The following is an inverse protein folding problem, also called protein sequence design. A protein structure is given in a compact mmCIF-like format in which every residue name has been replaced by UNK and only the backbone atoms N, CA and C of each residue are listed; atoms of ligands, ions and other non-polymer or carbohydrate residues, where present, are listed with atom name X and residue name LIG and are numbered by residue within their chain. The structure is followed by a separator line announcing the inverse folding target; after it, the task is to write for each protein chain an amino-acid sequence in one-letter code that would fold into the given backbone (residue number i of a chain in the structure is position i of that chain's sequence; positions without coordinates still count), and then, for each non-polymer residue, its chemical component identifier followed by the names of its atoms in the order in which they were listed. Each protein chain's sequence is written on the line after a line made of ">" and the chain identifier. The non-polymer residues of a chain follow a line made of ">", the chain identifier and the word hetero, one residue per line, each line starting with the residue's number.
data_IF_901691144423
#
_entry.id   IF_901691144423
#
_cell.length_a   1.000
_cell.length_b   1.000
_cell.length_c   1.000
_cell.angle_alpha   90.00
_cell.angle_beta   90.00
_cell.angle_gamma   90.00
#
_symmetry.space_group_name_H-M   'P 1'
#
loop_
_entity.id
_entity.type
_entity.pdbx_description
1 polymer ?
#
# COMPACT_ATOMS: atom_id res chain seq x y z
N UNK A 1 -20.06 -19.37 21.27
CA UNK A 1 -20.95 -20.02 19.99
C UNK A 1 -19.89 -20.75 19.09
N UNK A 2 -20.30 -22.49 19.15
CA UNK A 2 -19.64 -23.54 19.09
C UNK A 2 -19.01 -22.50 17.39
N UNK A 3 -17.71 -23.01 17.00
CA UNK A 3 -16.84 -23.40 15.91
C UNK A 3 -18.12 -24.46 15.26
N UNK A 4 -18.58 -24.03 14.33
CA UNK A 4 -19.57 -24.42 13.26
C UNK A 4 -17.92 -24.93 12.27
N UNK A 5 -17.25 -25.85 12.12
CA UNK A 5 -16.59 -26.93 11.12
C UNK A 5 -17.36 -26.83 10.29
N UNK A 6 -16.50 -26.11 9.15
CA UNK A 6 -17.10 -25.97 7.61
C UNK A 6 -17.19 -27.28 7.03
N UNK A 7 -18.15 -27.44 6.26
CA UNK A 7 -18.99 -28.87 5.88
C UNK A 7 -17.39 -29.25 4.66
N UNK A 8 -17.20 -30.68 4.62
CA UNK A 8 -16.56 -31.30 3.09
C UNK A 8 -16.98 -29.90 1.83
N UNK A 9 -15.71 -29.87 1.13
CA UNK A 9 -15.97 -29.25 0.08
C UNK A 9 -17.09 -30.08 -1.15
N UNK A 10 -17.30 -31.36 -1.05
CA UNK A 10 -18.59 -31.96 -1.39
C UNK A 10 -18.33 -32.26 -3.58
N UNK A 11 -18.98 -32.10 -4.14
CA UNK A 11 -19.19 -32.04 -5.28
C UNK A 11 -19.44 -31.28 -6.28
N UNK A 12 -19.23 -29.78 -5.35
CA UNK A 12 -19.47 -28.74 -5.96
C UNK A 12 -18.42 -28.85 -7.30
N UNK A 13 -18.88 -27.70 -8.83
CA UNK A 13 -17.85 -28.22 -9.41
C UNK A 13 -19.12 -26.80 -10.55
N UNK A 14 -18.47 -26.59 -12.03
CA UNK A 14 -19.18 -25.83 -12.73
C UNK A 14 -19.69 -26.83 -13.86
N UNK A 15 -20.92 -26.37 -13.95
CA UNK A 15 -21.97 -26.67 -14.88
C UNK A 15 -22.38 -26.63 -16.11
N UNK A 16 -21.08 -25.51 -16.56
CA UNK A 16 -21.16 -24.57 -17.55
C UNK A 16 -20.29 -25.08 -18.81
N UNK A 17 -19.95 -24.60 -19.71
CA UNK A 17 -18.93 -25.01 -20.78
C UNK A 17 -17.82 -24.03 -20.98
N UNK A 18 -16.82 -23.81 -20.39
CA UNK A 18 -15.04 -23.27 -20.76
C UNK A 18 -15.40 -22.74 -22.05
N UNK A 19 -14.88 -21.61 -22.30
CA UNK A 19 -14.49 -21.21 -23.50
C UNK A 19 -13.34 -21.47 -23.93
N UNK A 20 -12.88 -21.52 -25.37
CA UNK A 20 -11.55 -22.09 -25.95
C UNK A 20 -10.21 -21.45 -25.07
N UNK A 21 -10.28 -19.72 -24.82
CA UNK A 21 -9.57 -19.00 -24.20
C UNK A 21 -9.37 -19.78 -22.54
N UNK A 22 -10.47 -20.19 -21.93
CA UNK A 22 -10.27 -20.75 -20.34
C UNK A 22 -10.25 -21.81 -20.26
N UNK A 23 -10.28 -22.83 -20.97
CA UNK A 23 -10.06 -23.74 -21.63
C UNK A 23 -8.34 -24.11 -21.54
N UNK A 24 -7.37 -23.06 -22.18
CA UNK A 24 -6.06 -23.00 -22.68
C UNK A 24 -5.59 -22.41 -21.74
N UNK A 25 -6.19 -21.52 -20.75
CA UNK A 25 -5.89 -20.87 -19.08
C UNK A 25 -5.45 -21.94 -18.45
N UNK A 26 -6.85 -22.84 -18.47
CA UNK A 26 -6.59 -23.72 -17.47
C UNK A 26 -5.90 -25.13 -17.77
N UNK A 27 -5.24 -25.31 -18.56
CA UNK A 27 -4.29 -26.36 -19.59
C UNK A 27 -3.17 -25.93 -19.05
N UNK A 28 -2.78 -24.40 -18.66
CA UNK A 28 -1.85 -24.05 -18.26
C UNK A 28 -1.50 -24.10 -16.82
N UNK A 29 -2.79 -23.76 -16.09
CA UNK A 29 -2.86 -23.68 -14.17
C UNK A 29 -2.79 -25.58 -13.76
N UNK A 30 -3.29 -26.40 -14.87
CA UNK A 30 -3.51 -27.52 -13.82
C UNK A 30 -1.79 -27.80 -13.76
N UNK A 31 -0.71 -28.39 -14.71
CA UNK A 31 0.43 -28.27 -14.62
C UNK A 31 1.56 -27.58 -13.49
N UNK A 32 1.15 -26.43 -13.36
CA UNK A 32 1.55 -25.57 -12.39
C UNK A 32 1.21 -25.74 -10.69
N UNK A 33 -0.20 -26.39 -10.48
CA UNK A 33 -0.59 -26.45 -9.60
C UNK A 33 0.32 -27.97 -8.72
N UNK A 34 0.34 -29.00 -10.15
CA UNK A 34 0.99 -29.86 -9.74
C UNK A 34 2.30 -30.29 -9.49
N UNK A 35 3.26 -29.32 -10.25
CA UNK A 35 4.63 -28.85 -9.75
C UNK A 35 5.03 -27.91 -7.84
N UNK A 36 3.78 -27.80 -7.49
CA UNK A 36 3.91 -27.26 -5.76
C UNK A 36 3.79 -26.01 -6.61
N UNK A 37 3.72 -25.41 -7.44
CA UNK A 37 3.86 -24.20 -8.17
C UNK A 37 2.39 -22.94 -6.80
N UNK A 38 2.88 -22.59 -6.35
CA UNK A 38 1.91 -22.07 -5.13
C UNK A 38 1.64 -20.23 -5.80
N UNK A 39 2.25 -20.10 -6.98
CA UNK A 39 1.35 -18.71 -7.77
C UNK A 39 1.06 -19.15 -9.03
N UNK A 40 -0.28 -18.27 -9.39
CA UNK A 40 -0.41 -18.50 -10.47
C UNK A 40 -0.81 -16.90 -10.71
N UNK A 41 -0.17 -16.19 -11.96
CA UNK A 41 -0.53 -14.98 -12.32
C UNK A 41 -1.21 -15.23 -13.98
N UNK A 42 -2.47 -15.08 -14.05
CA UNK A 42 -3.30 -14.69 -15.58
C UNK A 42 -3.52 -13.65 -15.95
N UNK A 43 -2.93 -12.83 -17.07
CA UNK A 43 -3.93 -11.92 -17.24
C UNK A 43 -4.94 -11.92 -18.37
N UNK A 44 -6.26 -11.38 -18.30
CA UNK A 44 -7.05 -11.63 -19.19
C UNK A 44 -7.68 -10.29 -18.96
N UNK A 45 -8.18 -9.64 -20.70
CA UNK A 45 -9.21 -8.73 -20.80
C UNK A 45 -10.50 -8.83 -20.66
N UNK A 46 -11.04 -7.26 -20.05
CA UNK A 46 -12.30 -7.24 -19.82
C UNK A 46 -13.38 -8.14 -20.44
N UNK A 47 -14.61 -8.91 -19.75
CA UNK A 47 -15.27 -9.77 -20.90
C UNK A 47 -14.51 -10.66 -21.07
N UNK A 48 -13.36 -11.58 -21.00
CA UNK A 48 -12.97 -12.34 -21.32
C UNK A 48 -13.47 -13.76 -20.13
N UNK A 49 -13.68 -13.71 -19.08
CA UNK A 49 -14.57 -14.53 -18.29
C UNK A 49 -13.41 -14.58 -17.33
N UNK A 50 -12.77 -13.78 -16.64
CA UNK A 50 -11.53 -13.94 -15.51
C UNK A 50 -12.67 -14.82 -14.14
N UNK A 51 -13.45 -13.89 -13.93
CA UNK A 51 -14.51 -14.54 -12.49
C UNK A 51 -14.81 -15.97 -12.57
N UNK A 52 -15.07 -16.35 -13.96
CA UNK A 52 -15.35 -17.77 -14.45
C UNK A 52 -14.24 -18.50 -14.08
N UNK A 53 -13.24 -18.03 -14.59
CA UNK A 53 -12.09 -18.86 -14.53
C UNK A 53 -11.41 -19.29 -13.14
N UNK A 54 -11.67 -18.26 -12.25
CA UNK A 54 -11.33 -17.96 -10.98
C UNK A 54 -11.57 -18.87 -10.41
N UNK A 55 -13.36 -18.97 -10.35
CA UNK A 55 -14.38 -19.86 -10.11
C UNK A 55 -13.94 -21.53 -10.49
N UNK A 56 -13.76 -21.48 -11.30
CA UNK A 56 -13.17 -23.02 -11.90
C UNK A 56 -11.92 -23.52 -11.47
N UNK A 57 -11.03 -22.64 -11.07
CA UNK A 57 -10.06 -22.89 -10.84
C UNK A 57 -10.33 -23.48 -8.90
N UNK A 58 -10.62 -22.69 -8.53
CA UNK A 58 -11.68 -23.08 -7.11
C UNK A 58 -12.01 -24.38 -7.15
N UNK A 59 -13.15 -25.03 -7.82
CA UNK A 59 -14.52 -25.60 -7.60
C UNK A 59 -13.67 -26.65 -8.67
N UNK A 60 -13.21 -26.99 -9.38
CA UNK A 60 -12.71 -27.73 -10.29
C UNK A 60 -11.34 -28.18 -9.80
N UNK A 61 -10.24 -27.24 -9.53
CA UNK A 61 -9.35 -27.78 -9.68
C UNK A 61 -8.58 -28.10 -8.10
N UNK A 62 -8.97 -26.82 -7.45
CA UNK A 62 -7.89 -26.67 -6.03
C UNK A 62 -8.67 -27.25 -4.66
N UNK A 63 -10.08 -27.32 -5.15
CA UNK A 63 -11.08 -27.53 -4.24
C UNK A 63 -10.60 -27.67 -2.94
N UNK A 64 -10.54 -26.48 -2.39
CA UNK A 64 -10.38 -25.83 -1.01
C UNK A 64 -10.77 -24.80 -0.39
N UNK A 65 -11.11 -24.41 1.02
CA UNK A 65 -12.13 -23.10 1.43
C UNK A 65 -10.87 -21.78 0.54
N UNK A 66 -11.79 -20.94 0.13
CA UNK A 66 -11.12 -20.19 -0.38
C UNK A 66 -11.00 -18.66 -0.47
N UNK A 67 -10.09 -17.71 -0.48
CA UNK A 67 -10.58 -15.83 0.15
C UNK A 67 -10.35 -15.34 -1.48
N UNK A 68 -11.10 -14.79 -1.91
CA UNK A 68 -11.39 -13.77 -2.65
C UNK A 68 -10.86 -12.67 -2.92
N UNK A 69 -10.31 -11.81 -3.18
CA UNK A 69 -9.68 -10.48 -2.45
C UNK A 69 -9.88 -9.52 -3.95
N UNK A 70 -10.59 -8.29 -3.39
CA UNK A 70 -11.40 -7.70 -4.91
C UNK A 70 -10.92 -6.10 -4.23
N UNK A 71 -11.33 -4.91 -5.26
CA UNK A 71 -10.81 -3.76 -5.36
C UNK A 71 -12.13 -3.17 -4.08
N UNK A 72 -13.39 -3.57 -4.29
CA UNK A 72 -14.48 -2.55 -3.82
C UNK A 72 -15.26 -3.47 -3.52
N UNK A 73 -16.70 -3.40 -2.92
CA UNK A 73 -17.72 -4.03 -2.64
C UNK A 73 -18.87 -4.67 -4.27
N UNK A 74 -18.58 -3.93 -5.19
CA UNK A 74 -19.61 -4.41 -5.95
C UNK A 74 -18.91 -5.80 -6.49
N UNK A 75 -17.65 -5.31 -7.30
CA UNK A 75 -16.77 -6.65 -7.36
C UNK A 75 -16.69 -7.99 -6.54
N UNK A 76 -16.36 -7.65 -5.26
CA UNK A 76 -16.53 -8.55 -4.26
C UNK A 76 -18.22 -9.83 -4.50
N UNK A 77 -19.72 -8.55 -4.52
CA UNK A 77 -20.85 -9.15 -4.43
C UNK A 77 -20.58 -10.00 -6.10
N UNK A 78 -20.48 -9.53 -6.59
CA UNK A 78 -20.15 -10.01 -8.05
C UNK A 78 -19.72 -11.91 -7.99
N UNK A 79 -18.38 -11.52 -7.10
CA UNK A 79 -17.76 -12.80 -7.16
C UNK A 79 -18.66 -13.98 -6.63
N UNK A 80 -19.18 -13.35 -5.53
CA UNK A 80 -20.25 -14.44 -4.62
C UNK A 80 -21.47 -14.70 -5.49
N UNK A 81 -22.14 -13.98 -6.47
CA UNK A 81 -23.24 -13.95 -7.25
C UNK A 81 -23.05 -14.69 -8.02
N UNK A 82 -21.56 -15.20 -9.23
CA UNK A 82 -21.06 -15.72 -9.76
C UNK A 82 -20.79 -17.27 -9.68
N UNK A 83 -20.72 -17.76 -8.48
CA UNK A 83 -21.31 -18.99 -7.97
C UNK A 83 -22.69 -19.78 -8.32
N UNK A 84 -23.77 -18.80 -9.22
CA UNK A 84 -24.69 -19.23 -9.35
C UNK A 84 -24.26 -20.20 -10.85
N UNK A 85 -23.47 -20.30 -11.37
CA UNK A 85 -23.23 -20.58 -12.33
C UNK A 85 -22.63 -22.45 -12.36
N UNK A 86 -22.40 -22.71 -11.27
CA UNK A 86 -21.54 -23.68 -10.78
C UNK A 86 -22.85 -24.72 -10.00
N UNK A 87 -22.70 -25.71 -9.55
CA UNK A 87 -23.53 -26.54 -9.02
C UNK A 87 -22.62 -26.82 -7.49
N UNK A 88 -23.29 -26.14 -6.67
CA UNK A 88 -23.00 -26.10 -5.69
C UNK A 88 -23.24 -27.17 -4.10
N UNK A 89 -23.63 -27.89 -4.61
CA UNK A 89 -24.09 -29.19 -3.59
C UNK A 89 -24.48 -29.02 -2.52
N UNK A 90 -25.59 -28.22 -2.50
CA UNK A 90 -26.05 -27.44 -2.05
C UNK A 90 -25.80 -26.48 -0.57
N UNK A 91 -24.56 -26.08 -1.05
CA UNK A 91 -23.29 -25.60 -0.20
C UNK A 91 -23.63 -24.25 -0.16
N UNK A 92 -24.88 -23.39 -0.78
CA UNK A 92 -25.16 -22.35 -1.09
C UNK A 92 -24.44 -21.37 -0.04
N UNK A 93 -25.07 -21.68 1.32
CA UNK A 93 -24.80 -20.85 2.42
C UNK A 93 -23.36 -20.80 3.03
N UNK A 94 -22.50 -21.52 2.11
CA UNK A 94 -20.90 -21.68 2.27
C UNK A 94 -20.41 -20.69 1.51
N UNK A 95 -20.78 -19.79 0.47
CA UNK A 95 -20.40 -18.58 0.02
C UNK A 95 -20.90 -17.73 0.69
N UNK A 96 -19.83 -17.07 1.11
CA UNK A 96 -20.26 -15.77 1.96
C UNK A 96 -19.19 -14.13 1.66
N UNK A 97 -19.83 -13.16 1.71
CA UNK A 97 -19.07 -11.93 1.98
C UNK A 97 -19.06 -10.87 2.77
N UNK A 98 -19.33 -12.00 4.11
CA UNK A 98 -19.21 -11.54 5.29
C UNK A 98 -18.01 -11.63 6.33
N UNK A 99 -17.11 -10.81 6.28
CA UNK A 99 -15.82 -11.26 7.26
C UNK A 99 -15.87 -11.81 8.43
N UNK A 100 -17.22 -11.76 8.80
CA UNK A 100 -17.50 -12.55 10.41
C UNK A 100 -17.80 -14.12 10.13
N UNK A 101 -18.23 -14.09 8.91
CA UNK A 101 -18.48 -15.65 8.58
C UNK A 101 -18.50 -16.47 7.48
N UNK A 102 -16.52 -16.14 7.58
CA UNK A 102 -15.99 -17.21 6.28
C UNK A 102 -16.64 -18.47 6.15
N UNK A 103 -16.71 -18.91 4.11
CA UNK A 103 -17.23 -20.23 4.35
C UNK A 103 -16.36 -20.71 3.00
N UNK A 104 -16.88 -21.72 2.63
CA UNK A 104 -15.95 -22.46 0.83
C UNK A 104 -15.45 -21.54 0.72
N UNK A 105 -16.15 -20.61 -0.04
CA UNK A 105 -15.86 -19.41 -1.08
C UNK A 105 -15.77 -18.23 0.22
N UNK A 106 -15.18 -17.46 0.42
CA UNK A 106 -15.37 -15.48 1.22
C UNK A 106 -14.93 -15.00 0.29
N UNK A 107 -15.46 -14.64 -0.24
CA UNK A 107 -15.15 -12.59 -1.09
C UNK A 107 -15.26 -12.10 -0.01
N UNK A 108 -14.20 -11.02 0.33
CA UNK A 108 -14.09 -9.69 0.78
C UNK A 108 -13.14 -8.59 -0.01
N UNK A 109 -13.53 -7.34 0.31
CA UNK A 109 -12.59 -6.17 -0.46
C UNK A 109 -11.03 -6.26 0.14
N UNK A 110 -10.28 -5.66 -0.32
CA UNK A 110 -8.56 -5.53 0.26
C UNK A 110 -8.51 -5.16 1.49
N UNK A 111 -9.40 -3.67 1.09
CA UNK A 111 -9.38 -2.94 2.87
C UNK A 111 -10.24 -3.92 3.85
N UNK A 112 -10.50 -4.83 3.72
CA UNK A 112 -11.42 -5.68 4.85
C UNK A 112 -9.91 -6.57 5.65
N UNK A 113 -9.43 -6.96 4.75
CA UNK A 113 -8.16 -7.74 5.50
C UNK A 113 -6.73 -6.39 5.69
N UNK A 114 -6.95 -5.46 5.29
CA UNK A 114 -5.78 -4.35 5.25
C UNK A 114 -6.18 -3.48 5.89
N UNK A 115 -7.35 -3.08 6.49
CA UNK A 115 -7.73 -1.91 7.24
C UNK A 115 -6.70 -1.57 8.23
N UNK A 116 -5.83 -0.54 8.24
CA UNK A 116 -5.14 0.01 9.31
C UNK A 116 -5.66 -0.05 10.78
N UNK A 117 -5.22 0.17 11.37
CA UNK A 117 -5.40 0.29 12.97
C UNK A 117 -6.07 1.94 13.21
N UNK A 118 -7.25 2.58 13.07
CA UNK A 118 -7.14 3.96 13.02
C UNK A 118 -7.06 5.02 14.42
N UNK A 119 -5.74 5.92 14.58
CA UNK A 119 -5.49 6.72 15.79
C UNK A 119 -4.20 6.40 16.06
N UNK A 120 -3.41 7.33 16.51
CA UNK A 120 -2.55 7.00 17.35
C UNK A 120 -1.98 6.43 18.63
N UNK A 121 -3.20 6.34 19.61
CA UNK A 121 -3.98 6.06 20.55
C UNK A 121 -3.30 4.40 20.51
N UNK A 122 -3.16 3.49 19.63
CA UNK A 122 -2.84 2.04 19.62
C UNK A 122 -1.32 1.73 19.57
N UNK A 123 -0.45 2.90 19.08
CA UNK A 123 0.89 2.77 19.50
C UNK A 123 1.37 2.76 21.23
N UNK A 124 0.62 3.05 21.85
CA UNK A 124 0.72 2.96 23.54
C UNK A 124 0.20 1.95 24.06
N UNK A 125 -0.95 0.70 23.72
CA UNK A 125 -0.32 -0.45 24.03
C UNK A 125 0.72 -1.37 23.38
N UNK A 126 1.02 -1.35 22.10
CA UNK A 126 2.11 -1.55 21.60
C UNK A 126 3.41 -1.43 22.43
N UNK A 127 3.58 0.09 22.44
CA UNK A 127 4.29 0.35 23.69
C UNK A 127 4.52 -0.18 25.19
N UNK A 128 3.73 0.25 25.52
CA UNK A 128 3.61 -0.45 26.78
C UNK A 128 3.48 -2.39 27.17
N UNK A 129 3.08 -3.07 25.80
CA UNK A 129 3.22 -4.52 25.88
C UNK A 129 4.95 -4.10 25.93
N UNK A 130 5.73 -3.93 25.10
CA UNK A 130 7.65 -3.80 25.21
C UNK A 130 7.76 -3.40 26.26
N UNK A 131 7.10 -2.50 27.07
CA UNK A 131 8.23 -1.83 28.46
C UNK A 131 7.44 -2.63 29.25
N UNK A 132 6.15 -3.59 29.49
CA UNK A 132 6.31 -4.68 30.64
C UNK A 132 7.41 -5.56 30.15
N UNK A 133 7.28 -6.12 29.14
CA UNK A 133 8.46 -7.21 28.58
C UNK A 133 10.09 -6.58 29.34
N UNK A 134 10.83 -5.50 29.19
CA UNK A 134 11.24 -5.07 29.24
C UNK A 134 11.82 -4.74 30.95
N UNK A 135 10.34 -4.16 31.57
CA UNK A 135 10.72 -4.29 32.89
C UNK A 135 10.82 -5.94 33.43
N UNK A 136 10.07 -6.71 32.91
CA UNK A 136 10.42 -8.38 33.25
C UNK A 136 11.81 -8.60 33.09
N UNK A 137 12.42 -8.39 32.02
CA UNK A 137 13.65 -9.12 31.45
C UNK A 137 14.83 -8.17 32.36
N UNK A 138 14.51 -7.17 33.14
CA UNK A 138 15.42 -6.22 33.50
C UNK A 138 15.33 -6.80 35.02
N UNK A 139 14.56 -7.71 35.52
CA UNK A 139 13.98 -7.79 36.78
C UNK A 139 13.52 -6.60 37.97
N UNK A 140 12.77 -5.54 37.12
CA UNK A 140 12.10 -4.41 37.77
C UNK A 140 10.86 -5.16 38.00
N UNK A 141 10.34 -5.88 37.48
CA UNK A 141 8.64 -6.51 37.74
C UNK A 141 8.99 -7.83 37.76
N UNK A 142 7.72 -8.68 38.09
CA UNK A 142 7.96 -10.45 38.55
C UNK A 142 7.53 -11.18 38.10
N UNK A 143 5.78 -9.87 36.95
CA UNK A 143 5.04 -10.44 36.06
C UNK A 143 4.32 -9.68 35.16
N UNK A 144 3.56 -9.64 34.25
CA UNK A 144 2.89 -9.07 33.47
C UNK A 144 1.95 -8.04 34.48
N UNK A 145 1.33 -8.93 35.00
CA UNK A 145 0.27 -7.61 35.93
C UNK A 145 0.85 -6.65 37.21
N UNK A 146 1.90 -6.74 37.71
CA UNK A 146 2.77 -6.50 38.69
C UNK A 146 3.56 -5.40 37.98
N UNK A 147 3.87 -5.04 36.37
CA UNK A 147 4.59 -4.15 35.45
C UNK A 147 3.78 -3.31 35.21
N UNK A 148 2.36 -3.52 34.83
CA UNK A 148 1.29 -3.08 34.31
C UNK A 148 0.46 -2.11 35.13
N UNK A 149 0.73 -2.81 36.40
CA UNK A 149 0.09 -1.65 37.68
C UNK A 149 1.38 -0.86 37.79
N UNK A 150 2.29 -1.01 37.97
CA UNK A 150 3.44 -0.10 38.10
C UNK A 150 3.27 1.00 36.78
N UNK A 151 3.35 0.82 36.14
CA UNK A 151 3.04 1.57 34.35
C UNK A 151 1.60 2.59 34.68
N UNK A 152 0.42 2.10 35.25
CA UNK A 152 -0.42 2.47 35.25
C UNK A 152 -0.83 3.53 36.84
N UNK A 153 0.26 2.94 37.82
CA UNK A 153 0.58 4.14 38.73
C UNK A 153 1.20 5.16 38.69
N UNK A 154 2.78 5.07 37.23
CA UNK A 154 3.44 5.99 37.55
C UNK A 154 2.69 6.89 36.07
N UNK A 155 1.80 6.45 35.48
CA UNK A 155 0.71 7.67 34.44
C UNK A 155 0.03 8.46 35.70
N UNK A 156 -0.32 8.35 36.78
CA UNK A 156 -1.10 8.76 37.68
C UNK A 156 -0.30 9.84 38.28
N UNK A 157 0.65 9.43 38.85
CA UNK A 157 1.57 10.09 40.03
C UNK A 157 2.84 11.05 38.78
N UNK A 158 2.89 10.30 37.90
CA UNK A 158 4.43 11.17 37.27
C UNK A 158 4.10 11.36 35.69
N UNK A 159 2.83 12.09 35.48
CA UNK A 159 2.51 11.83 34.03
C UNK A 159 3.70 12.64 32.57
N UNK A 160 4.43 13.45 33.35
CA UNK A 160 5.26 13.47 32.21
C UNK A 160 6.32 12.84 31.86
N UNK A 161 6.62 12.33 33.01
CA UNK A 161 7.99 10.83 33.48
C UNK A 161 7.24 9.88 31.81
N UNK A 162 6.07 9.59 32.66
CA UNK A 162 5.37 8.79 31.74
C UNK A 162 5.30 8.61 30.15
N UNK A 163 5.16 10.29 29.72
CA UNK A 163 5.61 10.47 28.27
C UNK A 163 5.63 10.35 27.74
N UNK A 164 7.75 10.48 28.15
CA UNK A 164 9.01 10.66 28.11
C UNK A 164 9.47 8.92 27.67
N UNK A 165 8.88 7.85 28.89
CA UNK A 165 9.40 7.05 28.53
C UNK A 165 8.53 6.64 27.50
N UNK A 166 7.16 6.21 27.29
CA UNK A 166 6.13 5.31 25.94
C UNK A 166 6.40 6.13 24.95
N UNK A 167 7.34 6.71 24.98
CA UNK A 167 8.03 7.48 23.90
C UNK A 167 8.99 6.91 23.00
N UNK A 168 10.00 6.54 24.04
CA UNK A 168 10.71 5.81 23.28
C UNK A 168 10.48 4.43 23.30
N UNK A 169 9.62 3.69 23.99
CA UNK A 169 8.71 2.24 22.83
C UNK A 169 7.93 2.73 22.06
N UNK A 170 7.07 3.89 21.73
CA UNK A 170 6.80 3.93 20.87
C UNK A 170 8.12 4.28 19.38
N UNK A 171 8.66 4.47 19.61
CA UNK A 171 9.97 4.80 18.51
C UNK A 171 10.34 3.45 18.34
N UNK A 172 10.55 2.72 19.59
CA UNK A 172 10.73 1.24 19.38
C UNK A 172 10.04 0.76 18.33
N UNK A 173 8.99 0.51 18.69
CA UNK A 173 7.45 0.18 18.02
C UNK A 173 7.70 0.03 16.96
N UNK A 174 8.03 1.72 16.29
CA UNK A 174 8.11 1.94 14.82
C UNK A 174 8.85 1.95 14.07
N UNK A 175 10.31 1.48 14.57
CA UNK A 175 11.46 1.49 14.60
C UNK A 175 11.82 -0.41 14.08
N UNK A 176 10.90 -1.43 14.96
CA UNK A 176 10.71 -2.47 14.55
C UNK A 176 9.74 -2.89 13.49
N UNK A 177 8.50 -2.29 13.56
CA UNK A 177 7.92 -2.32 12.31
C UNK A 177 8.39 -2.55 11.48
N UNK A 178 9.77 -1.45 11.43
CA UNK A 178 10.00 -0.91 9.99
C UNK A 178 11.58 -2.25 9.43
N UNK A 179 11.90 -3.10 10.02
CA UNK A 179 12.45 -4.11 10.39
C UNK A 179 12.08 -5.18 9.92
N UNK A 180 11.13 -5.60 10.87
CA UNK A 180 10.93 -7.39 10.71
C UNK A 180 9.17 -8.09 10.84
N UNK A 181 9.10 -7.04 9.81
CA UNK A 181 7.50 -7.53 8.82
C UNK A 181 6.50 -7.55 10.01
N UNK A 182 5.78 -6.97 10.45
CA UNK A 182 4.86 -6.80 11.10
C UNK A 182 3.82 -6.41 10.93
N UNK A 183 3.14 -5.78 9.62
CA UNK A 183 2.16 -5.38 9.21
C UNK A 183 0.82 -5.58 9.14
N UNK A 184 0.98 -7.16 10.02
CA UNK A 184 -0.77 -8.17 10.56
C UNK A 184 -0.45 -7.20 11.53
N UNK A 185 0.42 -6.63 12.52
CA UNK A 185 -0.17 -6.00 13.77
C UNK A 185 -0.26 -4.70 13.26
N UNK A 186 -0.24 -3.55 12.57
CA UNK A 186 -0.50 -2.31 12.51
C UNK A 186 -2.30 -2.66 11.84
N UNK A 187 -2.83 -3.44 11.50
CA UNK A 187 -3.92 -3.78 11.15
C UNK A 187 -5.18 -3.53 12.45
N UNK A 188 -6.34 -2.86 12.34
CA UNK A 188 -7.34 -2.72 13.10
C UNK A 188 -7.78 -4.22 13.53
N UNK A 189 -8.35 -3.93 14.27
CA UNK A 189 -9.07 -5.09 15.35
C UNK A 189 -9.81 -6.14 14.74
N UNK A 190 -11.16 -4.89 13.61
CA UNK A 190 -11.61 -5.94 12.63
C UNK A 190 -10.70 -6.85 11.82
N UNK A 191 -9.96 -6.18 11.04
CA UNK A 191 -8.82 -7.43 10.15
C UNK A 191 -8.72 -8.33 10.85
N UNK A 192 -7.63 -8.18 11.75
CA UNK A 192 -6.66 -8.94 12.43
C UNK A 192 -7.91 -10.54 12.97
N UNK A 193 -9.39 -9.85 13.68
CA UNK A 193 -10.48 -11.17 13.96
C UNK A 193 -10.80 -11.87 12.72
N UNK A 194 -11.07 -11.02 11.32
CA UNK A 194 -11.26 -11.69 10.14
C UNK A 194 -10.08 -12.55 9.84
N UNK A 195 -8.45 -12.00 9.98
CA UNK A 195 -7.89 -13.09 9.77
C UNK A 195 -7.89 -14.62 10.15
N UNK A 196 -8.13 -14.15 11.49
CA UNK A 196 -7.71 -15.55 12.62
C UNK A 196 -9.29 -16.49 12.69
N UNK A 197 -9.97 -16.03 11.98
CA UNK A 197 -11.80 -16.91 11.56
C UNK A 197 -10.84 -17.25 10.04
N UNK A 198 -9.96 -16.46 9.29
CA UNK A 198 -10.03 -17.04 7.76
C UNK A 198 -9.13 -18.37 8.28
N UNK A 199 -8.45 -18.23 9.03
CA UNK A 199 -6.73 -19.08 9.38
C UNK A 199 -7.83 -19.92 10.13
N UNK A 200 -8.76 -20.19 10.49
CA UNK A 200 -8.80 -21.23 11.63
C UNK A 200 -10.11 -21.99 10.93
N UNK A 201 -10.49 -21.49 9.51
CA UNK A 201 -11.31 -22.19 8.22
C UNK A 201 -10.49 -23.01 7.38
N UNK A 202 -9.01 -22.87 7.22
CA UNK A 202 -7.95 -23.28 6.79
C UNK A 202 -8.12 -23.00 4.75
N UNK A 203 -7.92 -21.70 4.80
CA UNK A 203 -7.64 -21.00 3.36
C UNK A 203 -6.56 -21.76 2.44
N UNK A 204 -6.96 -22.39 1.67
CA UNK A 204 -6.16 -23.10 0.75
C UNK A 204 -5.89 -22.38 -0.63
N UNK A 205 -6.30 -21.47 -0.88
CA UNK A 205 -6.07 -20.81 -2.05
C UNK A 205 -6.95 -19.10 -1.86
N UNK A 206 -6.41 -18.29 -2.71
CA UNK A 206 -6.30 -16.97 -2.69
C UNK A 206 -6.45 -16.32 -3.62
N UNK A 207 -7.82 -15.89 -4.18
CA UNK A 207 -7.53 -15.35 -5.59
C UNK A 207 -8.02 -13.45 -5.51
N UNK A 208 -6.55 -13.31 -6.14
CA UNK A 208 -6.71 -11.51 -5.74
C UNK A 208 -7.15 -10.92 -7.60
N UNK A 209 -8.16 -10.08 -6.85
CA UNK A 209 -9.02 -9.62 -8.67
C UNK A 209 -8.41 -8.60 -8.59
N UNK A 210 -8.18 -7.96 -9.71
CA UNK A 210 -8.03 -6.80 -10.39
C UNK A 210 -5.99 -6.83 -9.41
N UNK A 211 -5.38 -7.32 -9.74
CA UNK A 211 -4.23 -7.52 -8.94
C UNK A 211 -2.79 -7.06 -9.69
N UNK A 212 -2.93 -5.97 -10.08
CA UNK A 212 -2.04 -4.44 -10.14
C UNK A 212 -2.40 -3.83 -9.35
N UNK A 213 -3.54 -3.45 -8.85
CA UNK A 213 -3.30 -2.41 -7.30
C UNK A 213 -2.33 -3.02 -6.34
N UNK A 214 -1.99 -3.88 -6.55
CA UNK A 214 -1.28 -4.55 -5.22
C UNK A 214 0.42 -3.85 -5.35
N UNK A 215 0.81 -3.43 -6.54
CA UNK A 215 2.17 -2.71 -6.41
C UNK A 215 1.88 -1.66 -5.48
N UNK A 216 0.99 -1.42 -4.25
CA UNK A 216 1.68 -0.28 -3.09
C UNK A 216 1.07 -0.75 -2.05
N UNK A 217 0.64 -0.06 -0.86
CA UNK A 217 0.23 -0.39 0.26
C UNK A 217 0.27 -1.72 0.78
N UNK A 218 -0.61 -2.22 0.08
CA UNK A 218 -1.06 -3.66 -0.03
C UNK A 218 -0.01 -4.90 -0.16
N UNK A 219 0.71 -4.78 -0.99
CA UNK A 219 1.38 -6.00 -1.47
C UNK A 219 2.57 -5.95 -0.14
N UNK A 220 2.79 -5.57 0.89
CA UNK A 220 4.05 -5.81 2.40
C UNK A 220 2.49 -6.39 3.35
N UNK A 221 1.39 -6.36 3.27
CA UNK A 221 0.63 -7.13 4.06
C UNK A 221 0.04 -7.85 3.43
N UNK A 222 -0.04 -8.70 2.27
CA UNK A 222 -0.28 -9.67 1.72
C UNK A 222 0.45 -10.75 1.94
N UNK A 223 1.78 -10.05 2.05
CA UNK A 223 3.16 -11.59 1.88
C UNK A 223 2.91 -12.19 3.17
N UNK A 224 2.71 -11.37 4.03
CA UNK A 224 2.44 -11.66 5.54
C UNK A 224 0.98 -12.21 6.01
N UNK A 225 0.16 -12.19 5.25
CA UNK A 225 -1.30 -12.78 5.01
C UNK A 225 -0.76 -13.99 4.65
N UNK A 226 -0.66 -14.02 3.50
CA UNK A 226 0.04 -15.46 2.74
C UNK A 226 0.74 -16.37 3.96
N UNK A 227 1.77 -15.74 4.25
CA UNK A 227 2.59 -16.66 5.34
C UNK A 227 2.05 -17.12 6.59
N UNK A 228 0.70 -16.20 7.08
CA UNK A 228 -0.05 -16.64 8.34
C UNK A 228 -1.21 -17.57 8.02
N UNK A 229 -1.28 -17.89 6.45
CA UNK A 229 -2.34 -19.09 5.90
C UNK A 229 -1.58 -20.40 6.03
N UNK A 230 -0.15 -20.19 6.17
CA UNK A 230 0.68 -21.23 6.31
C UNK A 230 0.43 -21.47 4.10
N UNK A 231 1.03 -20.79 3.70
CA UNK A 231 1.11 -20.34 2.54
C UNK A 231 0.76 -21.08 1.50
N UNK A 232 -0.87 -20.76 1.19
CA UNK A 232 -1.83 -21.07 0.52
C UNK A 232 -0.89 -20.29 -1.22
N UNK A 233 -2.50 -21.62 -2.19
CA UNK A 233 -1.98 -21.15 -3.28
C UNK A 233 -2.20 -19.85 -3.60
N UNK A 234 -1.70 -19.18 -4.83
CA UNK A 234 -2.45 -17.83 -4.92
C UNK A 234 -2.36 -17.83 -6.53
N UNK A 235 -3.82 -16.70 -6.73
CA UNK A 235 -3.92 -16.74 -8.16
C UNK A 235 -4.56 -15.06 -8.50
N UNK A 236 -3.01 -14.62 -9.10
CA UNK A 236 -3.49 -13.47 -9.53
C UNK A 236 -4.27 -13.32 -10.78
N UNK A 237 -5.49 -12.25 -10.58
CA UNK A 237 -5.76 -12.21 -12.07
C UNK A 237 -6.32 -10.83 -12.30
N UNK A 238 -5.66 -10.34 -13.33
CA UNK A 238 -5.60 -8.65 -14.10
C UNK A 238 -6.01 -8.82 -15.54
N UNK A 239 -6.83 -7.48 -16.05
CA UNK A 239 -7.01 -6.87 -16.96
C UNK A 239 -5.22 -6.51 -17.57
N UNK A 240 -4.66 -5.64 -16.94
CA UNK A 240 -3.46 -5.57 -17.58
C UNK A 240 -2.64 -5.63 -16.57
N UNK A 241 -1.59 -5.77 -17.08
CA UNK A 241 -0.17 -6.30 -16.83
C UNK A 241 0.32 -5.11 -15.97
N UNK A 242 0.89 -5.30 -14.41
CA UNK A 242 1.73 -3.88 -14.28
C UNK A 242 2.65 -3.65 -14.96
N UNK A 243 2.59 -2.59 -14.76
CA UNK A 243 3.65 -1.51 -15.49
C UNK A 243 5.00 -1.08 -14.77
N UNK A 244 6.12 -1.99 -14.39
CA UNK A 244 7.17 -1.51 -13.66
C UNK A 244 7.59 -0.59 -13.78
N UNK A 245 7.48 0.25 -14.73
CA UNK A 245 8.54 1.09 -15.24
C UNK A 245 8.24 2.71 -14.27
N UNK A 246 7.09 2.93 -13.62
CA UNK A 246 6.33 3.52 -13.18
C UNK A 246 6.26 3.34 -11.60
N UNK A 247 6.92 2.37 -10.98
CA UNK A 247 6.93 2.53 -10.12
C UNK A 247 8.43 2.08 -8.80
N UNK A 248 8.87 2.22 -7.92
CA UNK A 248 9.80 2.32 -7.23
C UNK A 248 10.33 0.90 -6.95
N UNK A 249 11.47 0.71 -7.59
CA UNK A 249 12.25 -0.67 -7.50
C UNK A 249 11.98 -1.73 -6.09
N UNK A 250 11.89 -1.50 -5.13
CA UNK A 250 11.34 -2.15 -4.06
C UNK A 250 9.94 -3.02 -4.21
N UNK A 251 8.92 -2.39 -4.58
CA UNK A 251 7.65 -2.72 -4.71
C UNK A 251 7.55 -3.19 -5.73
N UNK A 252 7.98 -2.66 -7.00
CA UNK A 252 8.16 -4.10 -8.36
C UNK A 252 8.82 -5.27 -7.97
N UNK A 253 9.84 -5.59 -7.36
CA UNK A 253 10.20 -6.68 -7.39
C UNK A 253 9.46 -7.81 -6.19
N UNK A 254 8.91 -7.06 -5.12
CA UNK A 254 7.93 -7.31 -4.07
C UNK A 254 6.71 -8.21 -4.74
N UNK A 255 6.19 -7.63 -5.46
CA UNK A 255 5.10 -7.72 -6.65
C UNK A 255 5.54 -8.98 -7.45
N UNK A 256 7.13 -8.93 -8.00
CA UNK A 256 7.24 -10.12 -8.69
C UNK A 256 7.54 -11.34 -7.68
N UNK A 257 8.19 -11.23 -6.53
CA UNK A 257 8.43 -12.48 -5.39
C UNK A 257 6.96 -12.76 -5.24
N UNK A 258 6.09 -12.10 -5.01
CA UNK A 258 4.16 -12.61 -4.67
C UNK A 258 3.74 -13.28 -5.99
N UNK A 259 3.92 -13.09 -7.37
CA UNK A 259 3.15 -13.28 -7.98
C UNK A 259 3.86 -14.45 -9.13
N UNK A 260 4.94 -14.10 -9.26
CA UNK A 260 6.06 -14.97 -10.59
C UNK A 260 6.29 -14.14 -11.48
N UNK A 261 6.37 -14.24 -12.82
CA UNK A 261 6.13 -14.33 -13.73
C UNK A 261 4.41 -14.79 -14.55
N UNK A 262 4.20 -13.79 -15.55
CA UNK A 262 3.03 -14.41 -16.02
C UNK A 262 2.62 -15.50 -16.77
N UNK A 263 1.86 -16.53 -16.13
CA UNK A 263 1.99 -17.83 -16.85
C UNK A 263 1.04 -17.74 -17.92
N UNK A 264 0.29 -16.49 -17.87
CA UNK A 264 -0.70 -17.31 -19.26
C UNK A 264 -1.18 -15.54 -19.39
N UNK A 265 -1.27 -14.79 -20.46
CA UNK A 265 -2.28 -14.20 -21.26
C UNK A 265 -3.04 -14.33 -22.34
N UNK A 266 -4.53 -13.97 -21.83
CA UNK A 266 -5.53 -14.33 -23.17
C UNK A 266 -5.61 -13.85 -23.88
N UNK A 267 -4.85 -14.20 -25.50
CA UNK A 267 -4.63 -13.33 -26.61
C UNK A 267 -6.26 -12.69 -26.93
N UNK A 268 -6.58 -10.75 -27.08
CA UNK A 268 -7.67 -10.53 -27.47
C UNK A 268 -8.39 -11.25 -28.52
N UNK A 269 -7.18 -11.11 -29.67
CA UNK A 269 -7.38 -11.30 -30.90
C UNK A 269 -8.55 -12.65 -31.02
N UNK A 270 -7.88 -13.80 -29.92
CA UNK A 270 -8.80 -14.83 -29.98
C UNK A 270 -9.99 -14.64 -29.65
N UNK A 271 -10.47 -13.79 -28.85
CA UNK A 271 -11.63 -13.87 -27.59
C UNK A 271 -12.54 -13.04 -29.05
N UNK A 272 -11.70 -11.70 -29.82
CA UNK A 272 -12.74 -11.26 -31.19
C UNK A 272 -13.34 -11.82 -31.85
N UNK A 273 -12.26 -13.19 -32.02
CA UNK A 273 -12.57 -14.49 -33.09
C UNK A 273 -13.88 -15.42 -32.66
N UNK A 274 -13.66 -15.53 -31.43
CA UNK A 274 -14.55 -16.52 -30.90
C UNK A 274 -15.95 -15.54 -30.16
N UNK A 275 -15.79 -14.46 -30.67
CA UNK A 275 -17.07 -13.56 -30.46
C UNK A 275 -17.86 -13.27 -29.46
N UNK A 276 -16.51 -13.72 -27.75
CA UNK A 276 -16.61 -13.31 -26.60
C UNK A 276 -15.96 -11.95 -26.42
N UNK A 277 -15.63 -11.05 -26.98
CA UNK A 277 -15.56 -10.23 -26.79
C UNK A 277 -15.70 -8.91 -28.57
N UNK A 278 -15.65 -7.75 -28.08
CA UNK A 278 -16.66 -7.01 -28.88
C UNK A 278 -15.55 -6.02 -30.07
N UNK A 279 -15.54 -6.19 -31.46
CA UNK A 279 -14.22 -5.82 -32.14
C UNK A 279 -14.25 -4.36 -31.51
N UNK A 280 -12.95 -3.87 -31.13
CA UNK A 280 -12.72 -2.65 -31.19
C UNK A 280 -11.14 -2.34 -31.92
N UNK A 281 -11.35 -0.45 -31.96
CA UNK A 281 -10.30 0.25 -32.87
C UNK A 281 -10.19 1.44 -31.63
N UNK A 282 -8.43 1.61 -30.86
CA UNK A 282 -8.44 2.89 -30.10
C UNK A 282 -8.16 4.09 -31.47
N UNK A 283 -9.19 5.29 -30.67
CA UNK A 283 -8.66 6.05 -31.50
C UNK A 283 -8.33 7.37 -31.52
N UNK A 284 -7.55 7.94 -31.47
CA UNK A 284 -6.92 9.48 -30.92
C UNK A 284 -7.70 10.58 -31.55
N UNK A 285 -8.54 11.04 -30.82
CA UNK A 285 -9.10 12.46 -31.18
C UNK A 285 -8.08 13.52 -30.91
N UNK A 286 -7.35 14.35 -31.11
CA UNK A 286 -7.03 15.84 -31.20
C UNK A 286 -7.51 16.64 -30.96
N UNK A 287 -7.63 17.44 -30.16
CA UNK A 287 -8.43 18.27 -29.45
C UNK A 287 -7.62 19.43 -29.75
N UNK A 288 -7.95 21.00 -30.10
CA UNK A 288 -6.91 21.99 -30.38
C UNK A 288 -7.79 22.64 -28.82
N UNK A 289 -6.79 23.08 -27.91
CA UNK A 289 -7.40 23.80 -26.84
C UNK A 289 -8.11 25.10 -27.47
N UNK A 290 -8.78 25.97 -26.58
CA UNK A 290 -9.26 27.30 -26.98
C UNK A 290 -8.63 28.00 -27.02
N UNK A 291 -8.57 29.16 -27.50
CA UNK A 291 -7.90 30.01 -27.49
C UNK A 291 -7.50 30.91 -25.71
N UNK A 292 -8.57 30.64 -25.11
CA UNK A 292 -8.11 31.18 -23.53
C UNK A 292 -7.39 30.31 -22.79
N UNK A 293 -7.62 28.71 -23.15
CA UNK A 293 -6.48 27.65 -22.22
C UNK A 293 -5.21 27.91 -23.15
N UNK A 294 -5.17 28.06 -24.60
CA UNK A 294 -3.55 28.38 -25.20
C UNK A 294 -2.88 29.78 -23.96
N UNK A 295 -4.08 30.61 -24.28
CA UNK A 295 -3.81 31.92 -23.36
C UNK A 295 -2.91 31.78 -21.96
N UNK A 296 -3.76 31.13 -21.31
CA UNK A 296 -3.37 30.48 -19.79
C UNK A 296 -2.48 29.83 -19.93
N UNK A 297 -2.15 28.58 -20.87
CA UNK A 297 -0.72 27.77 -20.63
C UNK A 297 0.32 28.78 -20.94
N UNK A 298 0.07 29.57 -22.30
CA UNK A 298 0.81 31.08 -22.49
C UNK A 298 1.45 31.81 -21.37
N UNK A 299 1.18 32.33 -19.94
CA UNK A 299 0.71 33.23 -19.34
C UNK A 299 1.01 32.17 -17.86
N UNK A 300 1.20 31.30 -17.88
CA UNK A 300 1.74 30.17 -16.56
C UNK A 300 2.81 31.02 -16.21
N UNK A 301 3.51 30.72 -16.94
CA UNK A 301 5.31 30.79 -16.69
C UNK A 301 5.59 32.27 -16.32
N UNK A 302 4.87 33.50 -16.61
CA UNK A 302 4.66 34.56 -16.84
C UNK A 302 4.14 34.80 -15.15
N UNK A 303 3.12 34.45 -14.91
CA UNK A 303 2.36 34.67 -13.39
C UNK A 303 2.83 34.15 -12.47
N UNK A 304 3.90 32.83 -12.48
CA UNK A 304 4.33 32.21 -11.76
C UNK A 304 5.63 32.97 -11.49
N UNK A 305 6.34 33.73 -12.23
CA UNK A 305 7.86 34.58 -11.83
C UNK A 305 6.90 35.81 -11.55
N UNK A 306 6.03 36.40 -11.43
CA UNK A 306 5.23 37.57 -11.05
C UNK A 306 5.10 36.95 -9.77
N UNK A 307 4.61 36.21 -8.89
CA UNK A 307 5.06 35.65 -7.85
C UNK A 307 5.94 35.18 -7.27
N UNK A 308 7.09 34.93 -7.70
CA UNK A 308 8.39 34.38 -7.37
C UNK A 308 9.02 36.10 -7.04
N UNK A 309 9.24 36.71 -8.14
CA UNK A 309 9.77 38.27 -8.10
C UNK A 309 9.23 38.69 -6.51
N UNK A 310 7.98 38.53 -6.52
CA UNK A 310 7.16 38.96 -5.15
C UNK A 310 7.64 38.45 -3.86
N UNK A 311 8.03 37.45 -3.79
CA UNK A 311 8.42 36.85 -2.98
C UNK A 311 10.20 37.14 -2.38
N UNK A 312 11.01 37.74 -3.53
CA UNK A 312 12.11 38.18 -3.50
C UNK A 312 12.02 39.49 -2.67
N UNK A 313 11.02 40.73 -3.09
CA UNK A 313 10.94 41.77 -2.58
C UNK A 313 10.33 41.98 -0.91
N UNK A 314 11.28 43.01 -0.46
CA UNK A 314 11.19 43.31 0.98
C UNK A 314 9.74 43.93 1.34
N UNK A 315 9.07 43.45 2.41
CA UNK A 315 7.74 44.23 2.44
C UNK A 315 7.87 45.62 3.99
N UNK A 316 7.09 46.17 3.39
CA UNK A 316 7.53 47.80 4.63
C UNK A 316 6.47 47.51 5.63
N UNK A 317 5.82 46.44 6.02
CA UNK A 317 4.53 46.69 6.96
C UNK A 317 5.01 45.61 8.08
N UNK A 318 4.36 45.72 9.26
CA UNK A 318 4.46 45.27 10.66
C UNK A 318 4.24 44.06 10.54
N UNK A 319 5.58 43.22 10.89
CA UNK A 319 5.43 41.46 10.71
C UNK A 319 5.48 41.23 9.15
N UNK A 320 6.13 41.70 8.53
CA UNK A 320 6.33 41.45 6.84
C UNK A 320 7.39 39.92 7.21
N UNK A 321 6.90 39.05 6.31
CA UNK A 321 8.02 37.77 6.26
C UNK A 321 9.16 38.46 5.32
N UNK A 322 10.23 37.81 5.52
CA UNK A 322 11.73 38.11 4.90
C UNK A 322 11.36 37.68 3.33
N UNK A 323 11.92 38.82 2.51
CA UNK A 323 12.51 38.15 1.25
C UNK A 323 12.88 36.21 1.81
N UNK A 324 12.33 35.81 0.24
CA UNK A 324 12.81 34.15 0.50
C UNK A 324 14.01 34.01 0.30
N UNK A 325 14.94 34.54 -0.31
CA UNK A 325 16.23 34.02 -0.24
C UNK A 325 17.06 34.42 1.22
N UNK A 326 16.44 35.46 1.90
CA UNK A 326 16.64 35.53 3.29
C UNK A 326 15.98 34.74 4.33
N UNK A 327 14.80 34.36 4.10
CA UNK A 327 14.11 33.67 4.78
C UNK A 327 14.71 31.97 4.51
N UNK A 328 15.18 31.34 3.56
CA UNK A 328 15.69 30.63 3.44
C UNK A 328 17.27 30.08 4.48
N UNK A 329 17.86 31.56 4.05
CA UNK A 329 19.52 31.70 4.30
C UNK A 329 19.20 31.80 5.97
N UNK A 330 18.39 32.45 6.72
CA UNK A 330 17.89 32.27 8.37
C UNK A 330 17.61 30.65 8.51
N UNK A 331 16.85 30.18 7.83
CA UNK A 331 16.26 28.93 7.72
C UNK A 331 17.15 27.33 7.80
N UNK A 332 18.52 27.95 7.19
CA UNK A 332 19.28 27.05 6.90
C UNK A 332 20.30 27.34 7.92
N UNK A 333 20.67 28.98 8.75
CA UNK A 333 21.63 29.09 9.42
C UNK A 333 20.65 28.43 11.36
N UNK A 334 19.60 28.56 11.08
CA UNK A 334 19.13 28.58 12.46
C UNK A 334 18.76 27.13 12.66
N UNK A 335 18.33 26.29 11.81
CA UNK A 335 17.93 24.89 11.78
C UNK A 335 17.33 24.69 12.64
N UNK A 336 16.44 25.48 12.82
CA UNK A 336 15.31 24.84 14.21
C UNK A 336 14.67 23.61 13.50
N UNK A 337 14.45 22.97 14.72
CA UNK A 337 13.69 22.06 14.98
C UNK A 337 11.83 22.38 14.98
N UNK A 338 10.68 21.32 14.74
CA UNK A 338 9.68 22.10 14.80
C UNK A 338 9.51 22.17 16.36
N UNK A 339 9.94 21.52 17.38
CA UNK A 339 10.29 22.32 18.68
C UNK A 339 11.39 23.56 19.31
N UNK A 340 11.26 24.20 18.36
CA UNK A 340 12.19 25.61 18.40
C UNK A 340 13.16 25.11 18.55
N UNK A 341 13.91 24.10 18.53
CA UNK A 341 15.57 23.82 19.25
C UNK A 341 16.52 23.71 18.18
N UNK A 342 17.91 24.49 17.96
CA UNK A 342 18.55 24.22 17.00
C UNK A 342 18.98 22.92 16.74
N UNK A 343 19.51 22.51 15.74
CA UNK A 343 20.23 21.20 15.31
C UNK A 343 21.41 21.18 14.59
N UNK A 344 21.75 20.40 14.83
CA UNK A 344 23.45 20.45 13.94
C UNK A 344 22.82 20.25 12.35
N UNK A 345 23.48 19.89 11.22
CA UNK A 345 23.50 20.15 9.83
C UNK A 345 22.80 18.85 9.05
N UNK A 346 23.92 17.70 9.57
CA UNK A 346 23.56 16.31 9.29
C UNK A 346 21.73 16.10 9.85
N UNK A 347 21.42 16.37 11.29
CA UNK A 347 19.88 16.15 11.51
C UNK A 347 19.35 16.83 10.81
N UNK A 348 19.21 18.02 10.54
CA UNK A 348 18.85 18.65 9.70
C UNK A 348 18.76 18.84 8.84
N UNK A 349 19.81 18.60 7.81
CA UNK A 349 19.25 17.87 6.41
C UNK A 349 19.05 16.68 6.14
N UNK A 350 18.97 15.30 7.13
CA UNK A 350 18.47 13.72 7.25
C UNK A 350 16.73 14.24 7.66
N UNK A 351 16.06 15.03 8.02
CA UNK A 351 15.04 15.23 8.68
C UNK A 351 14.09 15.94 7.03
N UNK A 352 15.22 17.10 6.87
CA UNK A 352 14.55 18.02 5.55
C UNK A 352 15.22 17.87 4.68
N UNK A 353 15.83 16.80 4.07
CA UNK A 353 16.40 16.30 3.07
C UNK A 353 15.98 17.17 1.10
N UNK A 354 14.74 17.01 1.47
CA UNK A 354 14.75 17.81 0.16
C UNK A 354 14.77 19.40 0.18
N UNK A 355 14.26 19.56 1.03
CA UNK A 355 14.03 21.39 2.20
C UNK A 355 16.26 21.49 1.60
N UNK A 356 16.71 20.81 2.13
CA UNK A 356 18.00 21.49 2.57
C UNK A 356 18.77 21.18 1.12
N UNK A 357 18.25 20.25 0.83
CA UNK A 357 19.26 19.83 -1.08
C UNK A 357 18.71 21.14 -1.41
N UNK A 358 17.34 21.65 -1.95
CA UNK A 358 17.18 22.79 -2.92
C UNK A 358 17.18 24.07 -2.06
N UNK A 359 16.60 24.20 -0.99
CA UNK A 359 17.54 25.36 -0.71
C UNK A 359 19.08 25.90 -0.43
N UNK A 360 19.60 25.23 -0.70
CA UNK A 360 21.04 24.83 -1.13
C UNK A 360 21.79 25.86 -2.49
N UNK A 361 20.99 25.12 -3.30
CA UNK A 361 21.00 25.13 -4.47
C UNK A 361 20.42 26.41 -5.21
N UNK A 362 19.24 26.76 -4.60
CA UNK A 362 18.48 27.84 -4.53
C UNK A 362 19.49 29.25 -3.80
N UNK A 363 20.48 29.52 -2.66
CA UNK A 363 21.08 30.03 -2.43
C UNK A 363 22.40 30.48 -3.31
N UNK A 364 22.94 29.15 -4.36
CA UNK A 364 23.50 29.68 -4.74
C UNK A 364 23.85 29.58 -5.74
N UNK A 365 22.83 29.89 -6.57
CA UNK A 365 22.24 30.66 -7.44
C UNK A 365 21.39 31.83 -7.74
N UNK A 366 21.26 32.37 -6.09
CA UNK A 366 20.39 33.63 -5.84
C UNK A 366 21.81 34.95 -5.63
N UNK A 367 22.26 34.05 -4.49
CA UNK A 367 23.24 34.98 -3.71
C UNK A 367 24.61 34.31 -3.70
N UNK A 368 25.08 33.34 -4.10
CA UNK A 368 26.27 33.19 -4.38
C UNK A 368 27.14 32.55 -3.02
N UNK A 369 26.37 32.11 -2.10
CA UNK A 369 26.31 32.30 -0.54
C UNK A 369 25.33 31.56 0.47
N UNK A 370 26.24 30.62 1.71
CA UNK A 370 25.37 29.69 2.08
C UNK A 370 26.24 30.28 3.52
N UNK A 371 24.93 29.96 4.86
CA UNK A 371 25.52 30.10 5.77
C UNK A 371 26.69 29.29 6.65
N UNK A 372 26.77 29.77 7.45
CA UNK A 372 28.34 29.43 7.89
C UNK A 372 27.63 27.98 8.62
N UNK A 373 28.42 26.74 8.06
CA UNK A 373 28.38 25.20 8.62
C UNK A 373 27.48 24.74 7.58
N UNK A 374 27.07 25.24 6.91
CA UNK A 374 26.39 24.33 5.40
C UNK A 374 27.22 24.04 5.25
N UNK A 375 26.84 22.46 4.65
CA UNK A 375 27.56 22.27 3.05
C UNK A 375 27.91 22.79 1.90
N UNK A 376 28.18 23.28 1.12
CA UNK A 376 28.08 23.25 0.04
C UNK A 376 27.06 21.94 -0.64
N UNK A 377 26.30 22.45 -1.76
CA UNK A 377 25.16 20.90 -2.73
C UNK A 377 26.37 20.62 -3.60
N UNK A 378 26.42 19.09 -3.73
CA UNK A 378 26.81 18.37 -4.90
C UNK A 378 26.53 19.10 -6.47
N UNK A 379 27.78 18.99 -7.11
CA UNK A 379 27.31 19.47 -8.23
C UNK A 379 26.52 19.08 -9.35
N UNK A 380 25.81 17.70 -8.99
CA UNK A 380 24.66 16.93 -9.79
C UNK A 380 23.57 17.80 -9.73
N UNK A 381 22.85 18.58 -8.02
CA UNK A 381 22.04 19.59 -8.24
C UNK A 381 22.29 21.03 -8.68
N UNK A 382 23.50 21.39 -9.12
CA UNK A 382 23.52 22.77 -9.86
C UNK A 382 23.49 22.03 -10.73
N UNK A 383 23.57 20.71 -11.67
CA UNK A 383 23.60 20.84 -13.13
C UNK A 383 22.26 21.17 -13.25
N UNK A 384 21.39 20.28 -12.57
CA UNK A 384 19.87 20.67 -12.66
C UNK A 384 19.25 21.76 -12.58
N UNK A 385 19.73 22.98 -11.99
CA UNK A 385 19.23 24.34 -11.93
C UNK A 385 18.59 24.42 -13.58
N UNK A 386 18.67 24.10 -14.40
CA UNK A 386 17.78 24.01 -15.68
C UNK A 386 16.36 23.92 -16.04
N UNK A 387 15.76 23.06 -14.44
CA UNK A 387 14.35 22.88 -13.94
C UNK A 387 14.37 23.40 -12.62
N UNK A 388 13.70 24.89 -12.62
CA UNK A 388 14.01 25.94 -11.40
C UNK A 388 12.78 24.61 -10.51
N UNK A 389 11.28 24.90 -11.27
CA UNK A 389 10.36 24.13 -11.03
C UNK A 389 10.44 22.77 -9.63
N UNK A 390 12.12 22.28 -9.91
CA UNK A 390 12.36 20.70 -9.42
C UNK A 390 12.95 21.51 -7.83
N UNK A 391 13.57 22.79 -7.87
CA UNK A 391 14.23 23.12 -7.20
C UNK A 391 13.37 24.33 -5.82
N UNK A 392 12.24 25.11 -6.54
CA UNK A 392 11.23 25.82 -6.18
C UNK A 392 10.73 25.29 -5.11
N UNK A 393 10.14 24.15 -5.36
CA UNK A 393 8.95 23.37 -5.10
C UNK A 393 9.06 22.65 -3.56
N UNK A 394 10.25 22.20 -3.48
CA UNK A 394 10.87 21.65 -2.14
C UNK A 394 11.11 22.70 -0.92
N UNK A 395 11.47 23.77 -1.77
CA UNK A 395 11.65 25.31 -0.96
C UNK A 395 10.24 26.15 -0.58
N UNK A 396 9.36 25.49 -1.86
CA UNK A 396 7.64 26.76 -1.18
C UNK A 396 6.78 25.57 -0.86
N UNK A 397 7.09 24.42 -0.72
CA UNK A 397 6.22 23.19 0.13
C UNK A 397 6.61 23.48 1.42
N UNK A 398 7.69 24.12 2.29
CA UNK A 398 7.99 24.31 3.30
C UNK A 398 7.21 25.92 4.04
#
# INVERSE_FOLDING_TARGET
>A
MGTETLPEFGAIRFNGKLRPSQIAAASIIEPELDQQGKHLHIVAPPGSGKTVLGLYVWSDLVRKPTLVLSPNSAIQAQWAARTDLFDLDGKDEFISTDPANPGLLTSLTYQSITMPKMGGENLDEAAIELWIKSLITKKEAIDDESALAWINDLQLKNTKYFEDRISVYRKKVRDDFSQHGNALWTLSESSRKTLERLKQVGIGLIIFDECHHLLHHWGRVLTEVREYFDNPIVLGLTATPPDFEHYDEIDSKRYQEFFGDIDYEVPVPALVRDSNLAPYQDLAYFVRPSQNELNYVAQVDEEFKEILDDLHQEQNYEDATAPINKWIFDALDERKSPGGKEEDWKQFAKRNSAFADAARAFLIYTNGDLPAGVPHPPSHLLENYQNKLAILRPVLDR
#
